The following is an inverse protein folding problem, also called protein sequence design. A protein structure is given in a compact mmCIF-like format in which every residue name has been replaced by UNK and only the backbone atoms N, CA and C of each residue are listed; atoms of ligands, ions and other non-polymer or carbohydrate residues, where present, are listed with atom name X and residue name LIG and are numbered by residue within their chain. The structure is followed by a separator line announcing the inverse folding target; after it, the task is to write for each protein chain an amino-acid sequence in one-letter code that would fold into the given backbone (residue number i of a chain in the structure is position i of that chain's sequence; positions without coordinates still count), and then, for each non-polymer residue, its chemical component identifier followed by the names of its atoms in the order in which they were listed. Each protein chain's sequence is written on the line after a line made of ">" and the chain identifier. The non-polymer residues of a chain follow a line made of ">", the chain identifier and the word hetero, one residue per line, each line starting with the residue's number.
data_IF_740176324812
#
_entry.id   IF_740176324812
#
_cell.length_a   1.000
_cell.length_b   1.000
_cell.length_c   1.000
_cell.angle_alpha   90.00
_cell.angle_beta   90.00
_cell.angle_gamma   90.00
#
_symmetry.space_group_name_H-M   'P 1'
#
loop_
_entity.id
_entity.type
_entity.pdbx_description
1 polymer ?
#
# COMPACT_ATOMS: atom_id res chain seq x y z
N UNK A 1 -53.34 -29.55 18.84
CA UNK A 1 -51.97 -28.10 19.36
C UNK A 1 -51.36 -28.92 21.07
N UNK A 2 -50.51 -28.65 20.76
CA UNK A 2 -49.62 -29.00 22.16
C UNK A 2 -49.97 -27.74 23.07
N UNK A 3 -50.06 -28.39 24.38
CA UNK A 3 -51.24 -27.54 25.70
C UNK A 3 -49.39 -27.24 26.01
N UNK A 4 -48.28 -27.06 25.58
CA UNK A 4 -47.56 -26.64 26.15
C UNK A 4 -46.21 -26.47 24.89
N UNK A 5 -45.68 -25.37 24.92
CA UNK A 5 -44.95 -24.98 23.74
C UNK A 5 -43.75 -25.33 24.21
N UNK A 6 -42.50 -25.70 23.41
CA UNK A 6 -41.09 -25.67 23.99
C UNK A 6 -40.45 -24.33 23.40
N UNK A 7 -40.03 -23.88 23.99
CA UNK A 7 -38.42 -22.53 22.91
C UNK A 7 -37.49 -23.02 23.26
N UNK A 8 -36.68 -23.44 22.56
CA UNK A 8 -34.93 -23.38 22.46
C UNK A 8 -34.55 -22.84 21.74
N UNK A 9 -33.01 -23.15 21.55
CA UNK A 9 -32.31 -22.61 20.46
C UNK A 9 -32.03 -23.65 19.22
N UNK A 10 -32.51 -23.40 18.45
CA UNK A 10 -32.58 -23.91 17.25
C UNK A 10 -32.00 -22.71 15.93
N UNK A 11 -30.92 -22.04 16.62
CA UNK A 11 -30.02 -20.86 15.27
C UNK A 11 -29.09 -21.56 14.69
N UNK A 12 -28.32 -21.14 13.92
CA UNK A 12 -27.44 -21.31 13.17
C UNK A 12 -25.76 -21.83 13.86
N UNK A 13 -25.05 -22.26 13.78
CA UNK A 13 -23.56 -22.40 14.56
C UNK A 13 -23.09 -20.76 14.28
N UNK A 14 -21.94 -20.67 15.19
CA UNK A 14 -21.07 -19.35 14.62
C UNK A 14 -21.77 -18.64 15.21
N UNK A 15 -22.90 -18.16 16.00
CA UNK A 15 -24.04 -16.58 16.41
C UNK A 15 -23.57 -16.32 17.53
N UNK A 16 -23.13 -15.64 17.83
CA UNK A 16 -23.48 -14.46 18.91
C UNK A 16 -25.06 -14.62 19.53
N UNK A 17 -25.54 -13.49 18.96
CA UNK A 17 -27.06 -14.02 19.26
C UNK A 17 -27.66 -13.98 18.42
N UNK A 18 -28.96 -14.49 18.62
CA UNK A 18 -30.14 -15.12 17.73
C UNK A 18 -31.48 -14.90 18.67
N UNK A 19 -32.38 -14.62 18.00
CA UNK A 19 -33.61 -13.80 17.91
C UNK A 19 -34.75 -15.18 17.84
N UNK A 20 -35.72 -15.69 18.53
CA UNK A 20 -36.58 -16.74 18.02
C UNK A 20 -37.63 -16.11 17.70
N UNK A 21 -38.08 -17.06 16.35
CA UNK A 21 -38.88 -16.40 14.99
C UNK A 21 -40.09 -16.09 15.75
N UNK A 22 -40.95 -16.90 16.86
CA UNK A 22 -42.05 -16.62 17.13
C UNK A 22 -42.16 -16.09 18.90
N UNK A 23 -42.94 -14.81 18.84
CA UNK A 23 -43.43 -13.94 19.57
C UNK A 23 -44.46 -14.11 20.55
N UNK A 24 -45.06 -15.10 20.11
CA UNK A 24 -46.85 -15.25 20.53
C UNK A 24 -46.52 -16.41 21.63
N UNK A 25 -45.87 -16.30 22.91
CA UNK A 25 -45.47 -17.09 24.22
C UNK A 25 -47.18 -17.64 24.78
N UNK A 26 -47.27 -18.91 24.72
CA UNK A 26 -47.81 -19.99 25.90
C UNK A 26 -47.70 -19.39 27.57
N UNK A 27 -48.81 -19.00 28.41
CA UNK A 27 -48.36 -19.02 29.60
C UNK A 27 -47.66 -20.00 30.73
N UNK A 28 -47.55 -21.42 29.61
CA UNK A 28 -46.55 -22.64 30.20
C UNK A 28 -45.28 -23.27 29.21
N UNK A 29 -45.41 -21.85 28.69
CA UNK A 29 -44.36 -21.59 27.50
C UNK A 29 -42.82 -22.68 28.08
N UNK A 30 -42.15 -23.59 27.57
CA UNK A 30 -40.56 -24.45 28.26
C UNK A 30 -40.01 -23.44 27.67
N UNK A 31 -39.00 -23.14 28.41
CA UNK A 31 -37.85 -22.04 27.66
C UNK A 31 -36.44 -23.07 28.40
N UNK A 32 -35.83 -23.92 27.16
CA UNK A 32 -34.70 -24.64 27.42
C UNK A 32 -33.47 -23.67 26.61
N UNK A 33 -32.29 -23.52 27.74
CA UNK A 33 -31.01 -22.50 27.81
C UNK A 33 -30.23 -23.98 27.53
N UNK A 34 -29.32 -23.72 26.60
CA UNK A 34 -28.16 -24.61 26.59
C UNK A 34 -27.10 -23.85 27.76
N UNK A 35 -26.07 -25.18 28.01
CA UNK A 35 -25.14 -24.52 28.89
C UNK A 35 -24.26 -23.73 29.02
N UNK A 36 -23.92 -23.42 27.50
CA UNK A 36 -23.00 -21.96 27.03
C UNK A 36 -24.36 -20.98 26.47
N UNK A 37 -24.97 -21.07 27.30
CA UNK A 37 -26.19 -20.03 26.14
C UNK A 37 -26.66 -18.91 27.89
N UNK A 38 -27.04 -18.28 27.49
CA UNK A 38 -28.16 -17.50 28.14
C UNK A 38 -29.25 -16.30 27.33
N UNK A 39 -30.24 -16.90 27.72
CA UNK A 39 -31.23 -16.15 27.08
C UNK A 39 -32.04 -14.68 27.99
N UNK A 40 -32.62 -13.98 27.23
CA UNK A 40 -33.13 -12.70 27.37
C UNK A 40 -34.22 -12.92 27.33
N UNK A 41 -35.27 -12.30 27.49
CA UNK A 41 -36.80 -11.82 27.45
C UNK A 41 -36.79 -10.09 27.28
N UNK A 42 -37.34 -9.96 26.34
CA UNK A 42 -37.58 -8.73 26.23
C UNK A 42 -39.49 -8.65 25.90
N UNK A 43 -39.70 -7.35 26.42
CA UNK A 43 -41.19 -7.05 26.19
C UNK A 43 -41.65 -5.89 26.29
N UNK A 44 -42.79 -5.26 25.01
CA UNK A 44 -42.42 -3.74 24.91
C UNK A 44 -41.45 -3.07 24.85
N UNK A 45 -40.31 -3.61 24.10
CA UNK A 45 -39.07 -2.75 24.13
C UNK A 45 -38.00 -2.83 24.96
N UNK A 46 -38.45 -3.55 26.62
CA UNK A 46 -37.65 -3.69 27.32
C UNK A 46 -36.81 -5.06 27.55
N UNK A 47 -35.82 -5.15 27.91
CA UNK A 47 -34.74 -6.04 28.34
C UNK A 47 -35.40 -6.54 30.00
N UNK A 48 -35.90 -7.87 30.12
CA UNK A 48 -36.91 -7.92 31.03
C UNK A 48 -35.75 -8.89 32.36
N UNK A 49 -35.63 -9.64 31.97
CA UNK A 49 -35.44 -11.02 32.49
C UNK A 49 -34.62 -12.05 31.92
N UNK A 50 -33.21 -12.44 32.25
CA UNK A 50 -32.09 -13.21 32.02
C UNK A 50 -32.44 -14.90 32.46
N UNK A 51 -32.09 -16.13 31.56
CA UNK A 51 -32.53 -17.32 31.70
C UNK A 51 -30.95 -17.59 31.57
N UNK A 52 -30.45 -18.40 32.97
CA UNK A 52 -29.13 -19.30 32.77
C UNK A 52 -29.66 -20.41 32.40
N UNK A 53 -28.15 -21.39 32.15
CA UNK A 53 -28.74 -22.68 31.53
C UNK A 53 -29.59 -23.55 31.99
N UNK A 54 -30.32 -24.73 31.48
CA UNK A 54 -31.39 -25.23 31.71
C UNK A 54 -32.78 -25.32 31.78
N UNK A 55 -33.44 -26.22 32.38
CA UNK A 55 -35.28 -25.59 31.24
C UNK A 55 -36.14 -24.47 32.47
N UNK A 56 -36.70 -23.64 32.12
CA UNK A 56 -37.64 -22.62 32.84
C UNK A 56 -38.85 -22.96 32.00
N UNK A 57 -39.63 -22.13 32.98
CA UNK A 57 -41.48 -22.06 32.70
C UNK A 57 -41.47 -20.93 32.61
N UNK A 58 -41.82 -20.18 31.49
CA UNK A 58 -42.32 -18.75 31.48
C UNK A 58 -43.69 -18.72 31.67
N UNK A 59 -43.76 -17.99 32.74
CA UNK A 59 -45.06 -17.65 33.28
C UNK A 59 -45.31 -16.17 33.78
N UNK A 60 -46.43 -15.05 33.21
CA UNK A 60 -46.18 -14.26 33.82
C UNK A 60 -45.86 -13.90 34.75
N UNK A 61 -46.73 -14.97 35.97
CA UNK A 61 -46.42 -14.29 37.79
C UNK A 61 -45.27 -15.16 38.19
N UNK A 62 -44.09 -15.81 37.52
CA UNK A 62 -42.64 -16.23 37.49
C UNK A 62 -41.43 -15.14 37.87
N UNK A 63 -42.30 -14.10 36.28
CA UNK A 63 -41.31 -13.52 35.80
C UNK A 63 -41.45 -11.78 36.82
N UNK A 64 -40.19 -11.65 37.60
CA UNK A 64 -40.27 -10.75 38.52
C UNK A 64 -40.83 -9.05 38.27
N UNK A 65 -40.33 -8.60 36.86
CA UNK A 65 -40.03 -7.54 36.42
C UNK A 65 -41.36 -7.57 35.54
N UNK A 66 -41.88 -8.44 35.41
CA UNK A 66 -43.27 -8.81 34.10
C UNK A 66 -44.25 -8.84 35.04
N UNK A 67 -44.39 -9.18 36.55
CA UNK A 67 -45.69 -9.37 37.19
C UNK A 67 -45.59 -7.65 37.42
N UNK A 68 -45.18 -7.19 37.57
CA UNK A 68 -45.54 -5.57 37.71
C UNK A 68 -46.10 -4.74 36.39
N UNK A 69 -45.49 -5.41 35.30
CA UNK A 69 -45.76 -4.63 34.17
C UNK A 69 -47.24 -4.93 33.85
N UNK A 70 -47.40 -6.16 33.93
CA UNK A 70 -48.87 -7.04 33.62
C UNK A 70 -49.82 -6.77 35.14
N UNK A 71 -50.42 -5.93 35.25
CA UNK A 71 -51.59 -6.04 35.85
C UNK A 71 -52.60 -5.65 35.11
N UNK A 72 -52.71 -6.72 34.53
CA UNK A 72 -54.26 -6.84 33.42
C UNK A 72 -55.25 -7.83 34.41
N UNK A 73 -56.48 -7.52 34.21
CA UNK A 73 -57.57 -8.42 34.64
C UNK A 73 -57.93 -9.75 34.57
N UNK A 74 -56.85 -10.51 33.57
CA UNK A 74 -57.32 -12.03 33.11
C UNK A 74 -56.89 -12.98 33.83
N UNK A 75 -56.98 -12.79 35.28
CA UNK A 75 -56.42 -13.52 36.05
C UNK A 75 -55.04 -14.59 35.69
N UNK A 76 -54.61 -14.11 35.35
CA UNK A 76 -52.53 -14.29 34.62
C UNK A 76 -53.02 -15.71 34.03
N UNK A 77 -53.73 -16.06 33.14
CA UNK A 77 -53.81 -17.00 32.13
C UNK A 77 -53.99 -16.68 30.48
N UNK A 78 -53.52 -15.54 29.97
CA UNK A 78 -53.04 -15.16 28.82
C UNK A 78 -52.00 -15.59 27.85
N UNK A 79 -52.04 -15.94 26.53
CA UNK A 79 -50.54 -15.55 25.88
C UNK A 79 -50.03 -14.36 26.11
N UNK A 80 -48.54 -14.11 26.04
CA UNK A 80 -48.28 -13.20 26.02
C UNK A 80 -47.40 -12.70 24.97
N UNK A 81 -47.44 -11.39 24.23
CA UNK A 81 -45.96 -11.28 23.43
C UNK A 81 -44.84 -10.72 23.65
N UNK A 82 -44.07 -11.37 23.66
CA UNK A 82 -42.38 -11.63 24.24
C UNK A 82 -41.23 -11.85 23.05
N UNK A 83 -39.89 -10.68 23.37
CA UNK A 83 -39.41 -11.76 22.48
C UNK A 83 -38.19 -12.76 22.91
N UNK A 84 -37.99 -13.54 22.84
CA UNK A 84 -36.51 -14.65 23.39
C UNK A 84 -35.38 -14.59 22.67
N UNK A 85 -34.40 -14.13 23.25
CA UNK A 85 -33.14 -13.56 22.39
C UNK A 85 -32.31 -14.99 23.09
N UNK A 86 -31.65 -16.18 22.32
CA UNK A 86 -30.60 -16.66 22.92
C UNK A 86 -29.32 -15.99 22.77
N UNK A 87 -28.00 -15.88 23.76
CA UNK A 87 -26.81 -15.25 23.37
C UNK A 87 -25.96 -16.28 23.51
N UNK A 88 -25.19 -16.52 22.48
CA UNK A 88 -23.86 -17.27 23.28
C UNK A 88 -22.66 -17.20 23.78
N UNK A 89 -22.27 -17.60 25.03
CA UNK A 89 -21.41 -16.96 26.01
C UNK A 89 -20.22 -18.00 25.77
N UNK A 90 -19.51 -18.86 24.77
CA UNK A 90 -18.55 -19.70 24.48
C UNK A 90 -17.72 -18.93 24.14
N UNK A 91 -16.37 -19.04 24.60
CA UNK A 91 -15.12 -18.27 23.92
C UNK A 91 -14.66 -18.55 22.35
N UNK A 92 -15.50 -17.61 21.58
CA UNK A 92 -14.56 -17.78 20.06
C UNK A 92 -13.15 -16.96 19.85
N UNK A 93 -12.49 -17.98 19.71
CA UNK A 93 -10.78 -17.61 19.78
C UNK A 93 -10.45 -17.37 18.08
N UNK A 94 -11.10 -17.78 17.13
CA UNK A 94 -10.75 -17.84 16.04
C UNK A 94 -11.57 -16.09 15.04
N UNK A 95 -11.61 -14.85 15.81
CA UNK A 95 -12.16 -13.77 15.25
C UNK A 95 -11.21 -13.58 14.17
N UNK A 96 -11.13 -13.71 12.71
CA UNK A 96 -10.15 -13.24 11.84
C UNK A 96 -10.09 -11.98 11.81
N UNK A 97 -8.98 -10.79 11.54
CA UNK A 97 -8.73 -9.55 11.40
C UNK A 97 -7.84 -9.19 10.09
N UNK A 98 -8.13 -8.16 9.42
CA UNK A 98 -7.03 -7.85 8.49
C UNK A 98 -7.08 -6.68 8.08
N UNK A 99 -6.29 -6.04 7.47
CA UNK A 99 -6.15 -4.33 7.22
C UNK A 99 -6.97 -4.39 5.83
N UNK A 100 -7.99 -3.76 5.73
CA UNK A 100 -8.71 -3.41 4.53
C UNK A 100 -7.92 -2.41 3.24
N UNK A 101 -7.40 -1.78 3.62
CA UNK A 101 -6.50 -1.20 2.83
C UNK A 101 -4.99 -1.06 3.64
N UNK A 102 -3.77 -1.07 2.58
CA UNK A 102 -2.38 -1.04 2.84
C UNK A 102 -2.07 -0.10 3.66
N UNK A 103 -1.26 0.24 4.79
CA UNK A 103 -1.12 1.00 5.33
C UNK A 103 0.24 1.59 4.45
N UNK A 104 0.27 2.77 4.37
CA UNK A 104 1.51 3.93 3.81
C UNK A 104 2.41 3.85 5.04
N UNK A 105 3.64 3.33 4.81
CA UNK A 105 4.37 3.14 6.06
C UNK A 105 5.70 4.12 5.08
N UNK A 106 6.63 4.59 6.15
CA UNK A 106 7.67 4.62 5.85
C UNK A 106 8.98 4.05 6.69
N UNK A 107 9.70 3.53 5.97
CA UNK A 107 10.63 2.87 7.11
C UNK A 107 11.72 3.82 7.24
N UNK A 108 12.08 3.70 8.48
CA UNK A 108 12.87 4.90 9.24
C UNK A 108 14.66 4.43 9.23
N UNK A 109 14.70 3.06 8.33
CA UNK A 109 16.26 2.45 8.12
C UNK A 109 16.25 3.20 6.83
N UNK A 110 15.51 3.10 5.85
CA UNK A 110 16.05 2.48 4.44
C UNK A 110 15.10 4.27 3.86
N UNK A 111 14.39 4.91 4.50
CA UNK A 111 13.76 5.83 4.47
C UNK A 111 12.76 5.84 3.49
N UNK A 112 12.50 4.40 2.91
CA UNK A 112 11.49 4.05 1.53
C UNK A 112 9.90 4.40 2.33
N UNK A 113 8.92 4.74 1.48
CA UNK A 113 7.27 4.40 1.49
C UNK A 113 7.44 2.87 1.12
N UNK A 114 6.24 2.44 2.03
CA UNK A 114 6.06 0.97 1.74
C UNK A 114 4.42 0.95 2.36
N UNK A 115 3.87 0.38 1.47
CA UNK A 115 2.84 0.00 1.22
C UNK A 115 2.44 -1.88 2.44
N UNK A 116 2.14 -1.71 3.79
CA UNK A 116 1.98 -2.95 4.71
C UNK A 116 0.50 -2.88 4.71
N UNK A 117 0.01 -5.08 4.80
CA UNK A 117 -0.74 -5.50 4.75
C UNK A 117 -0.50 -5.95 6.32
N UNK A 118 -1.49 -6.23 7.60
CA UNK A 118 -1.25 -6.82 8.59
C UNK A 118 -2.73 -7.58 9.11
N UNK A 119 -2.60 -8.62 9.24
CA UNK A 119 -3.38 -9.72 9.62
C UNK A 119 -3.50 -11.06 11.23
N UNK A 120 -4.64 -10.89 11.82
CA UNK A 120 -4.46 -11.69 12.88
C UNK A 120 -5.72 -12.49 13.16
N UNK A 121 -5.57 -12.58 14.27
CA UNK A 121 -6.89 -12.78 14.87
C UNK A 121 -7.26 -12.55 16.63
N UNK A 122 -8.65 -12.65 16.83
CA UNK A 122 -8.57 -12.38 18.08
C UNK A 122 -9.83 -13.10 18.75
N UNK A 123 -9.71 -13.73 20.09
CA UNK A 123 -10.57 -14.13 20.59
C UNK A 123 -11.69 -12.90 21.46
N UNK A 124 -13.48 -13.96 21.18
CA UNK A 124 -13.81 -12.92 22.14
C UNK A 124 -15.33 -13.90 22.52
N UNK A 125 -15.71 -13.71 24.02
CA UNK A 125 -16.29 -13.60 25.01
C UNK A 125 -17.72 -13.25 25.28
N UNK A 126 -18.98 -13.24 24.98
CA UNK A 126 -20.33 -12.60 25.48
C UNK A 126 -19.97 -12.70 27.27
N UNK A 127 -19.47 -11.68 27.82
CA UNK A 127 -19.68 -11.24 29.40
C UNK A 127 -21.05 -10.59 30.05
N UNK A 128 -21.37 -9.60 29.14
CA UNK A 128 -22.94 -9.02 29.74
C UNK A 128 -23.76 -8.98 28.49
N UNK A 129 -24.58 -10.81 28.40
CA UNK A 129 -25.33 -10.27 27.10
C UNK A 129 -26.59 -9.48 27.17
N UNK A 130 -27.24 -8.58 28.51
CA UNK A 130 -28.11 -7.70 28.11
C UNK A 130 -27.38 -6.65 27.14
N UNK A 131 -25.94 -5.65 27.85
CA UNK A 131 -25.40 -4.77 27.47
C UNK A 131 -24.98 -4.97 26.05
N UNK A 132 -24.82 -6.23 26.04
CA UNK A 132 -24.51 -6.51 24.33
C UNK A 132 -26.06 -6.48 23.05
N UNK A 133 -27.03 -7.23 23.90
CA UNK A 133 -27.97 -6.57 22.78
C UNK A 133 -28.36 -5.70 22.60
N UNK A 134 -28.45 -4.99 23.68
CA UNK A 134 -28.73 -3.19 23.49
C UNK A 134 -28.06 -2.36 22.89
N UNK A 135 -26.30 -2.57 23.02
CA UNK A 135 -25.76 -1.55 22.20
C UNK A 135 -25.21 -2.36 20.56
N UNK A 136 -25.31 -3.13 20.54
CA UNK A 136 -24.39 -3.60 19.07
C UNK A 136 -25.67 -4.20 18.22
N UNK A 137 -26.58 -5.65 18.90
CA UNK A 137 -27.41 -6.40 18.42
C UNK A 137 -28.75 -5.56 17.88
N UNK A 138 -29.29 -4.35 18.76
CA UNK A 138 -30.85 -3.85 18.46
C UNK A 138 -31.52 -4.21 17.87
N UNK A 139 -31.76 -4.03 16.41
CA UNK A 139 -33.02 -4.10 15.51
C UNK A 139 -32.74 -6.00 14.97
N UNK A 140 -31.52 -6.62 14.59
CA UNK A 140 -31.02 -7.64 13.95
C UNK A 140 -31.88 -8.18 14.43
N UNK A 141 -32.23 -10.11 13.65
CA UNK A 141 -32.64 -10.75 13.92
C UNK A 141 -31.57 -12.12 14.52
N UNK A 142 -30.66 -11.65 14.00
CA UNK A 142 -29.04 -12.51 14.42
C UNK A 142 -28.53 -11.37 14.57
N UNK A 143 -26.91 -12.12 14.92
CA UNK A 143 -25.74 -11.79 15.05
C UNK A 143 -24.43 -12.30 14.79
N UNK A 144 -23.77 -12.51 14.32
CA UNK A 144 -22.85 -13.15 13.80
C UNK A 144 -21.24 -12.54 13.59
N UNK A 145 -20.40 -12.59 13.65
CA UNK A 145 -18.85 -13.13 13.34
C UNK A 145 -18.51 -11.58 12.84
N UNK A 146 -19.01 -11.94 11.33
CA UNK A 146 -18.59 -10.84 10.46
C UNK A 146 -19.32 -9.77 10.87
N UNK A 147 -20.66 -9.45 11.23
CA UNK A 147 -21.48 -8.35 11.54
C UNK A 147 -20.30 -7.73 13.01
N UNK A 148 -19.64 -8.44 13.64
CA UNK A 148 -18.94 -8.23 14.92
C UNK A 148 -18.00 -7.41 14.09
N UNK A 149 -16.98 -7.92 13.33
CA UNK A 149 -15.98 -7.30 13.00
C UNK A 149 -16.18 -6.28 11.60
N UNK A 150 -17.46 -5.93 11.54
CA UNK A 150 -17.37 -4.73 10.29
C UNK A 150 -18.09 -3.66 11.42
N UNK A 151 -18.79 -3.72 12.25
CA UNK A 151 -18.68 -2.72 13.48
C UNK A 151 -17.75 -2.60 14.25
N UNK A 152 -16.63 -3.39 14.50
CA UNK A 152 -15.62 -2.89 15.14
C UNK A 152 -14.28 -2.27 14.08
N UNK A 153 -14.39 -2.86 13.02
CA UNK A 153 -13.65 -2.52 12.20
C UNK A 153 -12.98 -0.70 11.91
N UNK A 154 -13.73 0.15 12.26
CA UNK A 154 -13.08 1.51 12.53
C UNK A 154 -12.00 1.37 13.77
N UNK A 155 -12.60 1.30 14.86
CA UNK A 155 -11.73 0.84 15.84
C UNK A 155 -10.40 0.52 15.81
N UNK A 156 -10.82 -0.91 15.55
CA UNK A 156 -9.27 -1.69 15.40
C UNK A 156 -8.47 -1.52 14.25
N UNK A 157 -9.06 -0.58 13.18
CA UNK A 157 -8.26 -0.26 12.25
C UNK A 157 -6.95 0.87 12.60
N UNK A 158 -7.81 1.77 12.94
CA UNK A 158 -7.12 3.48 13.53
C UNK A 158 -6.17 2.64 14.71
N UNK A 159 -6.29 1.83 16.06
CA UNK A 159 -5.68 1.22 17.12
C UNK A 159 -4.25 0.62 15.92
N UNK A 160 -4.61 -0.52 15.33
CA UNK A 160 -3.54 -1.38 14.21
C UNK A 160 -2.08 -0.38 13.72
N UNK A 161 -2.92 0.97 13.09
CA UNK A 161 -2.43 1.76 12.07
C UNK A 161 -1.75 2.81 12.48
N UNK A 162 -1.74 3.27 13.91
CA UNK A 162 -1.46 4.10 15.11
C UNK A 162 -0.03 3.40 15.54
N UNK A 163 -0.36 2.19 16.44
CA UNK A 163 0.74 1.46 16.96
C UNK A 163 1.63 0.19 16.24
N UNK A 164 1.40 0.26 14.70
CA UNK A 164 2.43 -0.01 13.87
C UNK A 164 3.27 0.85 13.56
N UNK A 165 2.78 2.29 13.15
CA UNK A 165 3.39 3.20 12.41
C UNK A 165 4.50 3.99 13.93
N UNK A 166 3.83 4.13 15.17
CA UNK A 166 4.95 4.04 16.78
C UNK A 166 5.81 3.68 16.77
N UNK A 167 6.08 2.80 16.80
CA UNK A 167 6.90 1.27 16.62
C UNK A 167 7.91 1.78 15.56
N UNK A 168 7.37 1.77 14.13
CA UNK A 168 8.66 2.13 13.39
C UNK A 168 9.36 3.38 13.62
N UNK A 169 8.47 4.33 13.55
CA UNK A 169 8.71 5.95 14.60
C UNK A 169 9.47 6.39 14.95
N UNK A 170 8.99 5.75 16.34
CA UNK A 170 9.60 5.79 17.81
C UNK A 170 10.75 5.00 18.58
N UNK A 171 10.48 3.79 17.93
CA UNK A 171 11.69 3.02 18.03
C UNK A 171 12.75 2.42 17.00
N UNK A 172 12.56 3.42 16.02
CA UNK A 172 13.54 3.48 14.54
C UNK A 172 13.71 2.17 14.07
N UNK A 173 12.84 1.13 14.07
CA UNK A 173 12.79 -0.49 13.76
C UNK A 173 12.17 -0.24 11.91
N UNK A 174 13.21 -0.90 11.54
CA UNK A 174 12.56 -1.13 10.34
C UNK A 174 11.58 -2.14 9.75
N UNK A 175 10.09 -1.97 8.99
CA UNK A 175 9.26 -2.91 8.89
C UNK A 175 9.95 -4.32 8.70
N UNK A 176 10.79 -4.40 8.19
CA UNK A 176 11.82 -6.03 8.21
C UNK A 176 11.70 -6.48 9.34
N UNK A 177 12.34 -5.95 10.56
CA UNK A 177 12.52 -6.39 11.46
C UNK A 177 11.35 -6.44 12.53
N UNK A 178 10.16 -5.66 11.78
CA UNK A 178 8.71 -6.04 12.55
C UNK A 178 8.27 -6.80 13.66
N UNK A 179 9.00 -8.23 12.90
CA UNK A 179 7.97 -9.38 12.95
C UNK A 179 8.65 -9.78 14.48
N UNK A 180 9.84 -9.11 14.67
CA UNK A 180 10.68 -9.57 16.71
C UNK A 180 9.50 -9.27 17.51
N UNK A 181 8.44 -7.89 17.50
CA UNK A 181 8.13 -7.10 18.08
C UNK A 181 6.70 -7.44 18.04
N UNK A 182 5.85 -8.52 17.25
CA UNK A 182 4.25 -8.66 16.84
C UNK A 182 3.78 -9.00 18.34
N UNK A 183 4.53 -9.49 19.29
CA UNK A 183 3.74 -10.12 20.72
C UNK A 183 3.65 -8.65 21.48
N UNK A 184 4.35 -7.87 21.20
CA UNK A 184 4.26 -6.72 22.18
C UNK A 184 3.40 -5.74 21.89
N UNK A 185 3.16 -5.58 20.16
CA UNK A 185 1.86 -4.81 19.62
C UNK A 185 1.34 -5.30 20.42
N UNK A 186 0.48 -6.62 19.97
CA UNK A 186 -0.46 -7.35 19.89
C UNK A 186 -1.17 -7.47 21.21
N UNK A 187 0.18 -7.03 22.20
CA UNK A 187 -0.37 -6.65 24.00
C UNK A 187 -0.86 -5.37 23.88
N UNK A 188 -0.33 -4.76 23.53
CA UNK A 188 -0.49 -3.09 23.93
C UNK A 188 -1.75 -2.77 22.38
N UNK A 189 -2.15 -3.45 21.91
CA UNK A 189 -3.28 -3.74 20.77
C UNK A 189 -4.71 -4.00 21.95
N UNK A 190 -4.15 -4.44 21.90
CA UNK A 190 -5.37 -5.36 22.94
C UNK A 190 -5.79 -4.67 24.12
N UNK A 191 -4.78 -4.42 24.93
CA UNK A 191 -4.52 -3.58 26.21
C UNK A 191 -5.81 -2.01 26.06
N UNK A 192 -5.80 -1.46 24.47
CA UNK A 192 -6.19 -0.05 24.39
C UNK A 192 -7.60 -0.86 23.84
N UNK A 193 -7.83 -1.54 23.23
CA UNK A 193 -8.89 -1.83 22.26
C UNK A 193 -10.11 -2.45 23.98
N UNK A 194 -9.86 -3.45 25.11
CA UNK A 194 -10.49 -4.01 25.90
C UNK A 194 -11.30 -3.33 26.29
N UNK A 195 -11.42 -2.05 26.71
CA UNK A 195 -12.14 -1.06 27.40
C UNK A 195 -13.21 -1.15 26.40
N UNK A 196 -12.82 -0.76 25.28
CA UNK A 196 -14.34 -0.40 24.24
C UNK A 196 -15.27 -1.86 23.91
N UNK A 197 -14.94 -3.00 23.92
CA UNK A 197 -15.20 -4.03 23.65
C UNK A 197 -15.86 -4.11 24.93
N UNK A 198 -15.23 -4.21 26.24
CA UNK A 198 -16.26 -4.35 27.60
C UNK A 198 -17.33 -3.12 27.64
N UNK A 199 -17.19 -1.54 26.74
CA UNK A 199 -18.26 -1.64 27.17
C UNK A 199 -19.59 -1.47 26.59
N UNK A 200 -19.22 -2.72 25.30
CA UNK A 200 -20.22 -3.28 24.88
C UNK A 200 -20.89 -4.41 24.94
N UNK A 201 -20.24 -5.09 25.98
CA UNK A 201 -20.45 -6.48 26.89
C UNK A 201 -19.88 -7.12 26.31
N UNK A 202 -18.68 -6.94 25.89
CA UNK A 202 -17.94 -7.99 25.08
C UNK A 202 -16.71 -8.11 25.73
N UNK A 203 -16.22 -9.37 26.19
CA UNK A 203 -13.92 -9.67 26.76
C UNK A 203 -13.75 -10.08 25.35
N UNK A 204 -12.36 -8.92 25.62
CA UNK A 204 -11.59 -9.10 24.42
C UNK A 204 -10.47 -9.92 24.64
N UNK A 205 -10.19 -11.33 24.03
CA UNK A 205 -9.13 -12.22 24.14
C UNK A 205 -8.47 -12.75 23.72
N UNK A 206 -6.99 -12.74 23.72
CA UNK A 206 -5.80 -13.51 23.01
C UNK A 206 -5.82 -12.55 21.50
N UNK A 207 -5.60 -11.25 21.74
CA UNK A 207 -5.53 -10.36 20.64
C UNK A 207 -3.65 -11.00 19.55
N UNK A 208 -4.16 -11.57 18.47
CA UNK A 208 -2.48 -11.41 17.77
C UNK A 208 -2.52 -10.96 16.46
N UNK A 209 -1.50 -10.33 16.12
CA UNK A 209 -1.06 -10.40 14.52
C UNK A 209 -0.45 -11.43 14.42
N UNK A 210 -0.47 -12.13 13.33
CA UNK A 210 -0.19 -13.45 12.52
C UNK A 210 1.14 -12.93 11.78
N UNK A 211 0.75 -11.73 11.28
CA UNK A 211 1.84 -11.56 10.34
C UNK A 211 1.49 -9.82 9.75
N UNK A 212 2.81 -9.53 9.28
CA UNK A 212 2.85 -7.76 8.86
C UNK A 212 3.48 -8.17 7.79
N UNK A 213 2.80 -8.22 6.50
CA UNK A 213 3.17 -8.53 5.31
C UNK A 213 3.44 -7.05 4.16
N UNK A 214 4.35 -7.07 3.09
CA UNK A 214 4.71 -6.22 2.40
C UNK A 214 4.22 -6.61 0.64
N UNK A 215 3.23 -6.30 0.47
CA UNK A 215 2.84 -6.93 -0.88
C UNK A 215 4.05 -7.43 -2.11
N UNK A 216 4.21 -8.63 -2.50
CA UNK A 216 5.43 -8.98 -3.01
C UNK A 216 5.81 -8.18 -4.42
N UNK A 217 4.73 -7.32 -4.97
CA UNK A 217 4.77 -6.37 -5.91
C UNK A 217 5.13 -4.56 -6.15
N UNK A 218 5.00 -4.82 -4.99
CA UNK A 218 5.81 -3.55 -4.29
C UNK A 218 7.17 -2.93 -5.23
N UNK A 219 7.27 -2.00 -6.22
CA UNK A 219 8.38 -1.73 -6.33
C UNK A 219 9.69 -1.30 -5.83
N UNK A 220 9.28 -0.18 -4.31
CA UNK A 220 10.10 -0.07 -3.76
C UNK A 220 10.41 -1.41 -2.94
N UNK A 221 10.25 -2.20 -2.81
CA UNK A 221 10.85 -3.38 -1.90
C UNK A 221 11.30 -4.41 -3.22
N UNK A 222 11.15 -4.70 -4.51
CA UNK A 222 11.86 -4.82 -5.08
C UNK A 222 13.18 -4.22 -5.46
N UNK A 223 13.09 -3.06 -5.37
CA UNK A 223 14.34 -2.53 -5.28
C UNK A 223 14.93 -2.42 -4.12
N UNK A 224 14.75 -1.90 -3.30
CA UNK A 224 15.35 -2.25 -1.68
C UNK A 224 16.37 -3.93 -1.75
N UNK A 225 15.31 -4.81 -2.23
CA UNK A 225 15.80 -6.34 -1.82
C UNK A 225 17.23 -6.33 -3.29
N UNK A 226 17.25 -5.64 -4.36
CA UNK A 226 18.45 -5.67 -5.62
C UNK A 226 19.49 -4.77 -4.84
N UNK A 227 18.81 -3.54 -4.01
CA UNK A 227 19.95 -2.72 -3.54
C UNK A 227 20.68 -3.52 -2.24
N UNK A 228 19.80 -3.96 -1.48
CA UNK A 228 20.83 -5.34 -0.44
C UNK A 228 21.24 -6.08 -0.83
N UNK A 229 21.04 -7.25 -1.85
CA UNK A 229 21.61 -8.10 -2.17
C UNK A 229 22.88 -7.53 -2.77
N UNK A 230 22.58 -6.42 -4.07
CA UNK A 230 24.29 -5.79 -4.42
C UNK A 230 25.21 -5.33 -3.54
N UNK A 231 25.11 -4.91 -2.27
CA UNK A 231 25.56 -4.56 -0.75
C UNK A 231 26.40 -6.16 -0.35
N UNK A 232 25.39 -6.92 -0.14
CA UNK A 232 25.80 -7.96 0.30
C UNK A 232 27.06 -8.78 -0.53
N UNK A 233 26.44 -8.35 -2.16
CA UNK A 233 27.74 -9.09 -2.82
C UNK A 233 28.92 -8.22 -2.85
N UNK A 234 28.89 -7.09 -2.87
CA UNK A 234 29.93 -6.41 -2.88
C UNK A 234 30.46 -6.22 -1.11
N UNK A 235 29.90 -7.00 -0.41
CA UNK A 235 30.18 -7.09 1.02
C UNK A 235 31.37 -8.55 1.35
N UNK A 236 30.64 -9.57 0.48
CA UNK A 236 31.50 -10.79 0.32
C UNK A 236 32.84 -11.13 -1.06
N UNK A 237 32.36 -10.44 -1.52
CA UNK A 237 33.81 -10.42 -2.70
C UNK A 237 34.69 -9.30 -2.32
N UNK A 238 34.35 -7.74 -1.36
CA UNK A 238 35.06 -7.28 -0.97
C UNK A 238 35.70 -6.42 -1.98
N UNK A 239 34.65 -5.66 -2.86
CA UNK A 239 34.83 -4.91 -3.72
C UNK A 239 33.52 -3.21 -3.22
N UNK A 240 34.56 -2.07 -3.24
CA UNK A 240 33.50 -0.89 -3.01
C UNK A 240 32.81 -0.75 -4.49
N UNK A 241 31.74 0.16 -4.49
CA UNK A 241 30.79 0.61 -5.65
C UNK A 241 31.56 1.29 -6.40
N UNK A 242 32.47 2.39 -6.19
CA UNK A 242 33.35 2.85 -7.22
C UNK A 242 34.13 1.59 -7.66
N UNK A 243 34.77 0.96 -7.66
CA UNK A 243 35.85 -0.41 -8.05
C UNK A 243 34.84 -1.10 -8.83
N UNK A 244 33.79 -1.37 -8.66
CA UNK A 244 32.75 -2.30 -9.07
C UNK A 244 32.38 -1.31 -10.68
N UNK A 245 32.20 -0.43 -10.67
CA UNK A 245 31.81 0.57 -11.86
C UNK A 245 32.84 0.66 -12.50
N UNK A 246 34.50 0.78 -11.84
CA UNK A 246 35.32 0.68 -12.92
C UNK A 246 35.62 -0.45 -13.29
N UNK A 247 35.45 -1.62 -12.73
CA UNK A 247 35.46 -2.93 -14.10
C UNK A 247 34.20 -2.97 -14.74
N UNK A 248 32.88 -2.49 -14.32
CA UNK A 248 32.25 -2.74 -15.30
C UNK A 248 32.42 -1.47 -16.83
N UNK A 249 33.11 -0.47 -16.27
CA UNK A 249 33.60 0.79 -17.42
C UNK A 249 34.68 0.19 -17.86
N UNK A 250 35.90 -0.65 -17.23
CA UNK A 250 36.59 -1.11 -18.26
C UNK A 250 36.33 -2.43 -18.90
N UNK A 251 35.01 -3.68 -19.05
CA UNK A 251 34.56 -4.23 -19.64
C UNK A 251 33.93 -3.58 -20.53
N UNK A 252 33.26 -2.95 -20.78
CA UNK A 252 32.40 -1.90 -21.40
C UNK A 252 32.86 -1.72 -22.58
N UNK A 253 34.28 -0.80 -22.21
CA UNK A 253 35.20 -0.44 -22.78
C UNK A 253 36.28 -1.47 -23.99
N UNK A 254 36.59 -2.75 -23.31
CA UNK A 254 36.74 -3.75 -24.01
C UNK A 254 35.86 -4.29 -24.44
N UNK A 255 34.19 -4.60 -24.77
CA UNK A 255 33.58 -5.61 -25.54
C UNK A 255 33.13 -4.50 -26.66
N UNK A 256 33.54 -3.30 -26.77
CA UNK A 256 33.56 -2.50 -27.63
C UNK A 256 34.82 -2.24 -28.77
N UNK A 257 35.34 -2.86 -29.00
CA UNK A 257 36.78 -2.13 -29.91
C UNK A 257 36.48 -1.60 -30.88
N UNK A 258 35.46 -1.33 -31.96
CA UNK A 258 35.11 -0.23 -32.92
C UNK A 258 35.49 1.06 -32.27
N UNK A 259 35.37 1.47 -31.43
CA UNK A 259 35.80 2.90 -30.71
C UNK A 259 36.64 3.36 -29.85
N UNK A 260 37.79 2.46 -30.01
CA UNK A 260 38.75 2.67 -29.38
C UNK A 260 39.48 4.31 -29.64
N UNK A 261 38.84 5.21 -30.37
CA UNK A 261 39.48 6.34 -30.48
C UNK A 261 38.77 7.53 -29.83
N UNK A 262 37.80 7.04 -28.73
CA UNK A 262 36.95 8.01 -27.80
C UNK A 262 37.50 7.56 -26.52
N UNK A 263 38.04 6.29 -25.83
CA UNK A 263 38.10 5.92 -24.44
C UNK A 263 39.18 5.91 -24.01
N UNK A 264 40.40 5.96 -25.04
CA UNK A 264 41.83 6.50 -25.03
C UNK A 264 42.27 7.68 -24.43
N UNK A 265 41.25 8.52 -24.75
CA UNK A 265 41.48 10.07 -24.58
C UNK A 265 41.04 10.45 -23.24
N UNK A 266 40.32 9.70 -22.22
CA UNK A 266 40.36 10.29 -20.91
C UNK A 266 40.82 9.26 -20.19
N UNK A 267 41.81 8.29 -20.58
CA UNK A 267 42.76 7.23 -19.72
C UNK A 267 43.61 7.68 -19.58
N UNK A 268 44.14 8.77 -20.12
CA UNK A 268 45.17 9.95 -20.02
C UNK A 268 46.09 10.11 -18.95
N UNK A 269 44.78 9.71 -17.66
CA UNK A 269 45.07 10.51 -16.24
C UNK A 269 45.37 8.70 -15.31
N UNK A 270 45.39 8.06 -15.74
CA UNK A 270 44.92 6.39 -14.81
C UNK A 270 46.03 5.31 -14.35
N UNK A 271 47.09 6.18 -15.18
CA UNK A 271 48.63 5.35 -15.44
C UNK A 271 49.93 5.93 -15.06
N UNK A 272 49.44 7.04 -13.91
CA UNK A 272 50.84 8.13 -14.08
C UNK A 272 51.42 8.23 -13.04
N UNK A 273 50.94 7.20 -11.54
CA UNK A 273 52.08 7.83 -10.56
C UNK A 273 52.31 6.39 -9.69
N UNK A 274 53.11 6.20 -10.16
CA UNK A 274 54.72 4.67 -9.89
C UNK A 274 55.57 5.59 -9.70
N UNK A 275 56.12 6.10 -8.54
CA UNK A 275 56.93 6.85 -7.98
C UNK A 275 58.49 5.67 -8.81
N UNK A 276 59.52 6.38 -9.32
CA UNK A 276 60.73 6.21 -9.61
C UNK A 276 61.55 6.28 -11.03
N UNK A 277 62.24 7.61 -11.63
CA UNK A 277 62.94 7.64 -12.09
C UNK A 277 63.30 8.46 -13.08
N UNK A 278 64.38 9.46 -12.00
CA UNK A 278 64.71 10.94 -12.24
C UNK A 278 65.76 10.43 -12.94
N UNK A 279 66.02 11.14 -14.29
CA UNK A 279 66.84 10.65 -15.03
C UNK A 279 66.97 11.27 -16.58
N UNK A 280 65.67 11.20 -17.29
CA UNK A 280 65.52 11.98 -18.36
C UNK A 280 64.93 13.73 -18.69
N UNK A 281 64.43 13.98 -17.51
CA UNK A 281 63.97 15.10 -17.61
C UNK A 281 64.59 16.52 -17.24
N UNK A 282 65.96 16.92 -17.13
CA UNK A 282 67.06 17.69 -17.23
C UNK A 282 67.30 17.78 -18.74
N UNK A 283 67.54 17.04 -19.95
CA UNK A 283 67.46 17.23 -21.11
C UNK A 283 67.18 18.13 -21.75
N UNK A 284 65.64 18.10 -21.22
CA UNK A 284 64.02 19.21 -22.20
C UNK A 284 64.62 19.57 -21.46
N UNK A 285 64.67 20.37 -20.15
CA UNK A 285 64.78 21.58 -19.25
C UNK A 285 65.69 22.67 -20.32
N UNK A 286 66.78 21.91 -20.84
CA UNK A 286 67.49 22.89 -21.47
C UNK A 286 67.80 23.39 -22.98
N UNK A 287 66.46 22.31 -23.84
CA UNK A 287 65.89 22.77 -24.96
C UNK A 287 64.74 23.96 -24.50
N UNK A 288 64.38 24.08 -23.77
CA UNK A 288 63.37 25.16 -23.07
C UNK A 288 63.72 26.61 -22.66
N UNK A 289 65.24 26.57 -22.60
CA UNK A 289 65.85 28.21 -22.22
C UNK A 289 67.06 28.98 -22.89
N UNK A 290 66.84 28.32 -24.71
CA UNK A 290 67.35 28.52 -25.09
C UNK A 290 66.62 29.05 -26.80
N UNK A 291 64.82 29.11 -26.89
CA UNK A 291 63.86 29.48 -27.29
C UNK A 291 63.80 30.75 -27.04
N UNK A 292 64.45 32.28 -26.89
CA UNK A 292 63.84 33.65 -27.50
C UNK A 292 62.61 33.95 -27.67
N UNK A 293 61.87 34.77 -26.53
CA UNK A 293 61.77 36.48 -26.56
C UNK A 293 61.36 36.83 -27.97
N UNK A 294 60.20 37.78 -27.26
CA UNK A 294 59.31 38.69 -27.70
C UNK A 294 59.14 38.66 -29.29
N UNK A 295 57.77 38.35 -29.96
CA UNK A 295 56.84 39.81 -30.52
C UNK A 295 55.17 39.80 -30.45
N UNK A 296 54.72 40.21 -30.37
CA UNK A 296 53.56 40.31 -30.46
C UNK A 296 52.64 39.89 -31.68
N UNK A 297 51.33 39.36 -31.49
CA UNK A 297 50.28 38.72 -32.65
C UNK A 297 49.54 37.66 -32.13
N UNK A 298 48.27 37.89 -32.29
CA UNK A 298 47.12 36.41 -32.21
C UNK A 298 47.11 36.21 -33.58
N UNK A 299 47.18 34.99 -33.29
CA UNK A 299 46.97 33.95 -33.92
C UNK A 299 47.52 32.41 -34.11
N UNK A 300 46.51 31.46 -33.61
CA UNK A 300 45.57 30.32 -34.35
C UNK A 300 46.17 29.48 -34.83
N UNK A 301 45.74 28.11 -34.15
CA UNK A 301 45.92 26.77 -35.11
C UNK A 301 45.55 25.97 -34.10
N UNK A 302 44.72 24.77 -34.23
CA UNK A 302 44.02 24.30 -35.83
C UNK A 302 42.74 23.82 -35.32
N UNK A 303 41.46 24.64 -36.19
CA UNK A 303 40.60 23.72 -37.00
C UNK A 303 39.90 23.02 -36.32
N UNK A 304 38.61 23.77 -35.10
CA UNK A 304 37.66 22.76 -34.80
C UNK A 304 36.75 23.82 -35.65
N UNK A 305 36.37 23.82 -36.26
CA UNK A 305 34.74 24.41 -37.14
C UNK A 305 34.18 24.32 -36.24
N UNK A 306 33.24 25.93 -35.79
CA UNK A 306 32.18 25.76 -34.88
C UNK A 306 30.96 26.79 -35.25
N UNK A 307 30.13 26.30 -35.42
CA UNK A 307 29.10 26.78 -35.53
C UNK A 307 28.07 27.68 -34.87
N UNK A 308 28.25 28.80 -34.38
CA UNK A 308 26.91 29.54 -33.43
C UNK A 308 25.23 29.13 -33.83
N UNK A 309 24.77 29.23 -32.65
CA UNK A 309 23.54 28.80 -32.77
C UNK A 309 22.88 30.38 -32.79
N UNK A 310 22.15 30.36 -34.34
CA UNK A 310 21.05 31.00 -34.44
C UNK A 310 19.64 31.82 -33.24
N UNK A 311 19.52 30.97 -32.14
CA UNK A 311 18.96 31.21 -31.38
C UNK A 311 19.35 32.08 -30.15
N UNK A 312 20.14 31.66 -29.51
CA UNK A 312 21.06 32.22 -28.48
C UNK A 312 22.31 32.46 -28.79
N UNK A 313 23.35 32.55 -29.51
CA UNK A 313 24.37 33.01 -29.51
C UNK A 313 25.85 32.10 -29.37
N UNK A 314 25.69 31.32 -28.44
CA UNK A 314 26.28 30.02 -28.09
C UNK A 314 27.11 29.41 -29.64
N UNK A 315 28.94 29.21 -28.95
CA UNK A 315 29.33 28.37 -30.10
C UNK A 315 29.06 26.98 -29.59
N UNK A 316 28.96 26.19 -30.55
CA UNK A 316 28.82 24.78 -30.68
C UNK A 316 29.32 24.20 -31.96
N UNK A 317 30.32 22.90 -31.28
CA UNK A 317 31.05 22.23 -32.30
C UNK A 317 30.42 21.91 -34.15
N UNK A 318 31.25 21.64 -34.99
CA UNK A 318 30.78 21.56 -36.45
C UNK A 318 30.02 20.41 -36.56
N UNK A 319 29.80 19.83 -35.86
CA UNK A 319 29.14 18.32 -35.62
C UNK A 319 27.95 18.23 -34.62
N UNK A 320 27.42 19.35 -33.77
CA UNK A 320 26.78 19.23 -32.82
C UNK A 320 25.15 19.16 -33.62
N UNK A 321 24.33 18.11 -33.60
CA UNK A 321 23.13 18.75 -33.45
C UNK A 321 21.90 19.13 -32.94
N UNK A 322 22.06 19.82 -31.83
CA UNK A 322 21.74 20.18 -30.99
C UNK A 322 22.60 21.84 -30.53
N UNK A 323 21.82 23.08 -30.20
CA UNK A 323 22.63 23.75 -29.63
C UNK A 323 22.96 23.25 -28.09
N UNK A 324 24.49 22.79 -27.57
CA UNK A 324 24.51 23.14 -26.21
C UNK A 324 24.24 24.04 -24.87
N UNK A 325 23.79 25.40 -25.41
CA UNK A 325 23.31 26.29 -24.41
C UNK A 325 21.78 26.21 -24.53
N UNK A 326 21.62 26.07 -25.13
CA UNK A 326 19.64 26.20 -25.54
C UNK A 326 18.80 25.44 -25.93
N UNK A 327 19.13 24.13 -26.41
CA UNK A 327 18.67 22.67 -27.06
C UNK A 327 18.23 22.72 -28.71
N UNK A 328 18.47 23.92 -29.01
CA UNK A 328 17.85 24.32 -30.32
C UNK A 328 18.42 23.58 -31.42
N UNK A 329 17.72 22.58 -32.13
CA UNK A 329 18.62 22.19 -33.43
C UNK A 329 19.06 23.25 -34.50
N UNK A 330 20.64 22.60 -34.65
CA UNK A 330 21.40 23.33 -35.42
C UNK A 330 21.70 22.58 -36.75
N UNK A 331 20.69 21.49 -37.12
CA UNK A 331 20.77 20.75 -38.52
C UNK A 331 19.73 22.16 -39.46
N UNK A 332 20.26 22.40 -40.55
CA UNK A 332 19.16 22.66 -41.33
C UNK A 332 18.01 21.48 -42.17
N UNK A 333 16.95 21.83 -41.69
CA UNK A 333 15.59 21.18 -42.23
C UNK A 333 15.38 21.37 -43.61
N UNK A 334 15.93 20.39 -44.08
CA UNK A 334 15.41 19.38 -45.71
C UNK A 334 14.02 19.82 -45.99
N UNK A 335 14.24 20.64 -47.05
CA UNK A 335 12.56 21.47 -47.67
C UNK A 335 11.52 20.54 -48.06
N UNK A 336 11.41 19.13 -47.49
CA UNK A 336 10.96 18.26 -47.77
C UNK A 336 10.01 17.73 -47.20
N UNK A 337 8.24 17.99 -47.03
CA UNK A 337 7.26 17.36 -46.33
C UNK A 337 7.13 17.57 -45.29
N UNK A 338 7.36 18.72 -44.41
CA UNK A 338 7.40 19.13 -42.99
C UNK A 338 5.50 18.66 -42.53
N UNK A 339 4.94 17.80 -41.62
CA UNK A 339 3.90 18.12 -40.88
C UNK A 339 3.85 19.07 -39.83
N UNK A 340 3.16 19.52 -39.39
CA UNK A 340 2.80 20.79 -38.12
C UNK A 340 2.81 19.87 -36.85
N UNK A 341 3.16 20.33 -35.66
CA UNK A 341 3.31 19.90 -34.75
C UNK A 341 1.52 20.59 -34.50
N UNK A 342 0.44 19.93 -33.45
CA UNK A 342 -0.77 19.91 -32.78
C UNK A 342 -0.97 20.86 -31.73
N UNK A 343 0.19 21.02 -31.76
CA UNK A 343 0.63 21.56 -30.38
C UNK A 343 0.89 23.24 -30.41
N UNK A 344 1.85 23.41 -30.53
CA UNK A 344 2.84 24.71 -30.98
C UNK A 344 2.39 25.34 -32.65
N UNK A 345 2.26 24.63 -33.67
CA UNK A 345 2.23 24.85 -35.03
C UNK A 345 3.01 25.20 -36.03
N UNK A 346 4.21 24.55 -35.03
CA UNK A 346 5.72 24.51 -35.92
C UNK A 346 6.13 23.36 -37.02
N UNK A 347 6.83 23.45 -37.94
CA UNK A 347 6.78 22.24 -38.53
C UNK A 347 7.63 21.41 -38.26
N UNK A 348 7.73 20.20 -37.63
CA UNK A 348 8.38 18.70 -37.79
C UNK A 348 8.53 18.17 -38.90
N UNK A 349 9.49 17.20 -38.21
CA UNK A 349 10.39 16.18 -38.90
C UNK A 349 8.78 15.04 -39.10
N UNK A 350 8.69 14.22 -40.22
CA UNK A 350 7.88 12.91 -40.20
C UNK A 350 8.90 12.23 -39.52
N UNK A 351 7.85 11.26 -39.00
CA UNK A 351 8.99 10.31 -38.12
C UNK A 351 8.84 11.09 -36.59
N UNK A 352 9.15 11.92 -36.25
CA UNK A 352 9.48 12.38 -35.42
C UNK A 352 8.63 12.08 -34.13
N UNK A 353 9.01 11.71 -32.63
CA UNK A 353 8.16 11.01 -31.51
C UNK A 353 7.65 12.03 -30.81
N UNK A 354 8.52 13.57 -30.96
CA UNK A 354 8.49 14.54 -29.85
C UNK A 354 8.80 15.96 -30.61
N UNK A 355 7.94 16.79 -30.45
CA UNK A 355 8.39 17.93 -30.95
C UNK A 355 9.34 19.02 -30.44
N UNK A 356 10.38 19.42 -31.74
CA UNK A 356 11.93 19.70 -31.68
C UNK A 356 11.40 21.10 -31.10
N UNK A 357 10.56 21.50 -31.01
CA UNK A 357 10.47 23.15 -30.84
C UNK A 357 9.36 23.32 -29.36
N UNK A 358 8.54 22.29 -28.90
CA UNK A 358 7.85 22.13 -27.59
C UNK A 358 7.65 21.39 -26.87
N UNK A 359 8.53 20.17 -27.47
CA UNK A 359 8.82 19.21 -26.34
C UNK A 359 7.31 17.83 -26.23
N UNK A 360 5.94 18.54 -26.81
CA UNK A 360 5.12 17.48 -27.24
C UNK A 360 4.88 16.49 -27.96
N UNK A 361 4.61 15.34 -27.49
CA UNK A 361 4.60 13.92 -27.95
C UNK A 361 3.52 14.25 -28.96
N UNK A 362 4.51 14.01 -30.13
CA UNK A 362 3.53 13.40 -31.54
C UNK A 362 2.94 12.26 -32.07
N UNK A 363 3.14 11.52 -31.06
CA UNK A 363 2.19 10.10 -31.19
C UNK A 363 1.23 10.45 -30.72
N UNK A 364 -0.23 10.28 -31.47
CA UNK A 364 -1.87 10.13 -31.75
C UNK A 364 -1.56 8.57 -30.70
N UNK A 365 -2.13 8.83 -30.02
CA UNK A 365 -2.58 8.02 -29.14
C UNK A 365 -4.49 7.57 -28.93
N UNK A 366 -4.92 6.29 -29.20
CA UNK A 366 -6.13 6.48 -29.37
C UNK A 366 -6.83 6.45 -28.33
N UNK A 367 -8.03 7.57 -28.30
CA UNK A 367 -9.12 7.59 -26.84
C UNK A 367 -9.48 6.92 -26.32
N UNK A 368 -9.81 5.28 -26.88
CA UNK A 368 -10.28 3.99 -27.16
C UNK A 368 -9.63 3.52 -25.93
N UNK A 369 -8.60 2.86 -26.53
CA UNK A 369 -7.24 2.05 -26.26
C UNK A 369 -6.21 2.34 -25.61
N UNK A 370 -5.89 3.24 -26.16
CA UNK A 370 -4.57 4.12 -25.55
C UNK A 370 -3.33 3.74 -26.79
N UNK A 371 -3.40 2.61 -27.61
CA UNK A 371 -2.55 2.11 -28.88
C UNK A 371 -2.26 3.33 -30.02
N UNK A 372 -0.73 3.11 -29.94
CA UNK A 372 -0.46 4.08 -31.23
C UNK A 372 -1.09 4.08 -32.25
N UNK A 373 -1.53 5.69 -32.91
CA UNK A 373 -1.81 5.02 -34.45
C UNK A 373 -1.24 6.23 -35.11
N UNK A 374 -0.48 5.60 -36.32
CA UNK A 374 0.12 5.85 -37.34
C UNK A 374 -0.94 7.24 -37.89
N UNK A 375 0.12 8.31 -38.56
CA UNK A 375 0.01 9.33 -39.31
C UNK A 375 -0.89 9.05 -40.41
N UNK A 376 -2.09 9.85 -40.10
CA UNK A 376 -3.10 9.32 -41.63
C UNK A 376 -4.20 8.31 -40.81
N UNK A 377 -4.03 7.67 -40.59
CA UNK A 377 -4.83 6.83 -39.56
C UNK A 377 -6.61 7.55 -39.58
N UNK A 378 -7.44 6.72 -40.18
CA UNK A 378 -8.93 6.88 -39.57
C UNK A 378 -9.34 6.28 -38.26
N UNK A 379 -8.95 5.21 -38.18
CA UNK A 379 -9.42 4.05 -37.14
C UNK A 379 -8.36 3.55 -36.55
N UNK A 380 -8.39 3.23 -34.95
CA UNK A 380 -7.94 2.27 -34.58
C UNK A 380 -7.75 0.85 -34.62
N UNK A 381 -6.39 0.53 -35.60
CA UNK A 381 -6.22 -1.05 -35.51
C UNK A 381 -6.89 -1.93 -35.21
N UNK A 382 -6.64 -1.54 -33.22
CA UNK A 382 -6.52 -2.75 -32.34
C UNK A 382 -8.16 -3.09 -31.85
N UNK A 383 -8.72 -1.53 -32.01
CA UNK A 383 -10.13 -1.66 -31.31
C UNK A 383 -11.23 -0.62 -32.05
N UNK A 384 -10.67 -0.18 -33.33
CA UNK A 384 -11.79 0.20 -34.41
C UNK A 384 -12.27 1.55 -33.75
N UNK A 385 -11.83 2.38 -32.65
CA UNK A 385 -12.56 3.37 -32.50
C UNK A 385 -11.91 4.69 -33.24
N UNK A 386 -12.58 5.88 -33.96
CA UNK A 386 -12.10 6.73 -34.34
C UNK A 386 -11.15 7.53 -34.13
N UNK A 387 -9.75 7.84 -34.80
CA UNK A 387 -9.09 8.52 -34.87
C UNK A 387 -9.51 10.06 -34.48
N UNK A 388 -9.37 10.91 -33.11
CA UNK A 388 -9.52 12.07 -33.15
C UNK A 388 -9.33 13.13 -33.98
N UNK A 389 -8.37 13.09 -34.95
CA UNK A 389 -7.59 14.03 -35.91
C UNK A 389 -7.77 13.55 -37.21
N UNK A 390 -8.65 13.73 -37.97
CA UNK A 390 -8.61 13.60 -39.61
C UNK A 390 -8.33 15.00 -39.91
#
# INVERSE_FOLDING_TARGET
>A
MAIIEVVKYDGPAGVFAWKYPNQELGTWTQLIVNESQEAILFKGGEALDSFTAGRHTLSTANIPILSNVVNLPFGGKSPFTAEVWFVNKMNSMNVKWGTSSPLQLQDPKYQIMISVRAFGQFGVKIEDPRKFLLKLVGTLPLFDQDTMVSYFRGLLMSNINELISSYLVHKKISILEINAYVVEISKHIQGRLASSFLDSGIELNNFFIDSINIPDNDPAILRLKEALAKKAEMDIIGFTYQQERSFNTMEEAAGNPGNLGAGMMNTGLGLGMGFGLAGPATDMMNRMTRGMSLDGGTAAAPGASSKSCAGCGTLNPADARFCIGCGQSLQPVPAAASSTCHSCGKPVIPGAKFCPHCGESLIIKCTGCGHELQPGQKFCAECGTRAANG
#
